data_IF_504253286617
#
_entry.id   IF_504253286617
#
_cell.length_a   1.000
_cell.length_b   1.000
_cell.length_c   1.000
_cell.angle_alpha   90.00
_cell.angle_beta   90.00
_cell.angle_gamma   90.00
#
_symmetry.space_group_name_H-M   'P 1'
#
loop_
_entity.id
_entity.type
_entity.pdbx_description
1 polymer ?
#
# COMPACT_ATOMS: atom_id res chain seq x y z
N UNK A 1 14.10 7.12 28.57
CA UNK A 1 13.95 5.62 28.53
C UNK A 1 13.23 5.56 27.14
N UNK A 2 13.75 4.72 26.24
CA UNK A 2 12.44 4.66 24.92
C UNK A 2 11.70 3.35 25.64
N UNK A 3 10.41 3.42 25.77
CA UNK A 3 9.49 2.52 25.72
C UNK A 3 9.36 1.22 25.36
N UNK A 4 9.28 0.02 25.34
CA UNK A 4 9.15 -1.40 24.78
C UNK A 4 7.88 -1.01 23.61
N UNK A 5 8.08 -1.60 22.42
CA UNK A 5 7.44 -1.12 21.42
C UNK A 5 6.83 -2.86 20.44
N UNK A 6 5.85 -3.20 20.64
CA UNK A 6 5.34 -4.39 19.97
C UNK A 6 5.04 -4.51 18.61
N UNK A 7 4.60 -3.52 18.13
CA UNK A 7 4.08 -2.87 16.47
C UNK A 7 5.16 -3.24 15.67
N UNK A 8 4.66 -4.18 14.55
CA UNK A 8 4.90 -4.78 13.81
C UNK A 8 5.43 -3.63 12.66
N UNK A 9 6.38 -3.46 12.11
CA UNK A 9 6.98 -1.89 10.78
C UNK A 9 6.31 -2.57 9.95
N UNK A 10 6.10 -1.50 8.68
CA UNK A 10 5.56 -1.75 7.25
C UNK A 10 6.79 -2.80 6.84
N UNK A 11 7.97 -2.76 6.88
CA UNK A 11 8.81 -3.57 6.34
C UNK A 11 8.47 -4.78 6.73
N UNK A 12 8.41 -5.10 7.92
CA UNK A 12 8.38 -6.62 8.97
C UNK A 12 6.98 -7.23 7.98
N UNK A 13 5.91 -6.17 8.14
CA UNK A 13 4.50 -6.59 7.90
C UNK A 13 4.40 -7.21 6.57
N UNK A 14 5.19 -6.89 5.64
CA UNK A 14 4.61 -6.83 3.99
C UNK A 14 5.93 -7.93 3.58
N UNK A 15 6.96 -7.81 4.12
CA UNK A 15 8.51 -8.17 3.97
C UNK A 15 9.09 -7.75 2.42
N UNK A 16 9.00 -5.88 2.84
CA UNK A 16 9.46 -5.13 1.69
C UNK A 16 10.01 -4.38 1.87
N UNK A 17 11.25 -3.96 1.29
CA UNK A 17 12.40 -2.71 2.12
C UNK A 17 11.50 -1.55 1.81
N UNK A 18 11.73 -0.84 2.81
CA UNK A 18 10.96 0.45 3.16
C UNK A 18 11.87 1.26 2.65
N UNK A 19 11.98 2.95 2.92
CA UNK A 19 12.36 4.03 2.93
C UNK A 19 11.98 5.40 3.63
N UNK A 20 12.05 5.90 4.22
CA UNK A 20 11.36 6.83 4.72
C UNK A 20 11.18 8.13 3.88
N UNK A 21 10.16 8.87 3.88
CA UNK A 21 9.57 9.33 2.87
C UNK A 21 9.14 11.08 3.73
N UNK A 22 9.23 12.01 3.78
CA UNK A 22 8.18 13.58 4.08
C UNK A 22 7.16 13.79 3.66
N UNK A 23 6.28 13.61 3.89
CA UNK A 23 4.66 13.96 3.73
C UNK A 23 4.44 14.97 4.50
N UNK A 24 3.67 16.20 3.56
CA UNK A 24 2.13 16.80 4.83
C UNK A 24 1.14 16.69 4.67
N UNK A 25 0.57 16.59 6.23
CA UNK A 25 -0.38 16.35 6.54
C UNK A 25 -1.90 16.74 5.65
N UNK A 26 -2.62 15.92 4.92
CA UNK A 26 -3.88 16.25 4.31
C UNK A 26 -4.58 17.62 5.84
N UNK A 27 -4.47 17.03 7.11
CA UNK A 27 -5.62 17.67 7.85
C UNK A 27 -4.99 18.80 8.75
N UNK A 28 -3.56 18.58 8.84
CA UNK A 28 -3.12 19.87 9.64
C UNK A 28 -1.72 20.63 8.76
N UNK A 29 -1.42 20.27 7.89
CA UNK A 29 -0.66 21.15 7.03
C UNK A 29 0.79 20.84 7.47
N UNK A 30 0.96 19.92 8.57
CA UNK A 30 2.31 19.81 9.29
C UNK A 30 3.23 19.09 8.74
N UNK A 31 4.42 18.85 8.43
CA UNK A 31 5.51 17.41 7.43
C UNK A 31 5.48 16.58 8.85
N UNK A 32 5.50 15.31 8.17
CA UNK A 32 5.80 13.95 9.07
C UNK A 32 6.42 13.04 8.18
N UNK A 33 7.39 12.54 9.39
CA UNK A 33 8.39 11.00 8.38
C UNK A 33 7.33 9.80 8.29
N UNK A 34 7.47 9.21 7.10
CA UNK A 34 6.80 7.80 7.47
C UNK A 34 7.09 7.03 6.58
N UNK A 35 7.46 5.79 6.78
CA UNK A 35 8.36 4.56 5.79
C UNK A 35 7.16 4.36 4.65
N UNK A 36 7.81 4.30 3.44
CA UNK A 36 7.31 3.52 2.37
C UNK A 36 7.66 2.93 1.53
N UNK A 37 7.05 1.56 1.02
CA UNK A 37 7.28 0.75 -0.16
C UNK A 37 7.53 1.56 -1.34
N UNK A 38 8.76 2.19 -2.24
CA UNK A 38 8.41 2.84 -3.25
C UNK A 38 8.09 2.44 -4.69
N UNK A 39 8.58 1.00 -4.53
CA UNK A 39 7.65 0.43 -5.58
C UNK A 39 6.91 -0.62 -5.39
N UNK A 40 6.14 -1.14 -5.19
CA UNK A 40 5.46 -2.44 -4.71
C UNK A 40 4.62 -3.01 -5.79
N UNK A 41 4.74 -4.31 -6.54
CA UNK A 41 4.52 -5.20 -8.26
C UNK A 41 4.35 -5.79 -6.96
N UNK A 42 2.18 -6.28 -7.73
CA UNK A 42 1.67 -7.47 -7.08
C UNK A 42 1.01 -7.50 -7.83
N UNK A 43 0.23 -9.17 -7.56
CA UNK A 43 -1.44 -8.79 -8.56
C UNK A 43 -2.61 -8.69 -8.03
N UNK A 44 -3.54 -8.21 -9.06
CA UNK A 44 -5.00 -7.63 -8.86
C UNK A 44 -5.67 -9.33 -8.92
N UNK A 45 -6.51 -9.07 -7.84
CA UNK A 45 -7.68 -10.29 -7.63
C UNK A 45 -9.06 -9.66 -8.93
N UNK A 46 -8.70 -9.09 -9.83
CA UNK A 46 -9.36 -8.77 -10.65
C UNK A 46 -10.64 -7.89 -10.41
N UNK A 47 -11.08 -7.29 -9.32
CA UNK A 47 -11.99 -5.91 -8.62
C UNK A 47 -11.33 -4.85 -8.38
N UNK A 48 -11.90 -3.44 -8.08
CA UNK A 48 -11.99 -2.88 -7.88
C UNK A 48 -13.11 -2.05 -6.83
N UNK A 49 -12.92 -1.31 -5.83
CA UNK A 49 -13.60 -0.60 -4.79
C UNK A 49 -14.10 0.89 -4.69
N UNK A 50 -14.68 1.79 -5.39
CA UNK A 50 -14.66 3.12 -5.03
C UNK A 50 -15.16 3.39 -3.65
N UNK A 51 -14.65 4.29 -2.78
CA UNK A 51 -14.41 4.44 -1.36
C UNK A 51 -14.20 5.89 -1.56
N UNK A 52 -15.30 7.14 -0.82
CA UNK A 52 -14.58 8.66 -0.80
C UNK A 52 -13.80 8.84 -1.81
N UNK A 53 -14.14 8.69 -3.33
CA UNK A 53 -13.92 8.74 -4.22
C UNK A 53 -12.07 8.46 -4.51
N UNK A 54 -11.55 7.55 -4.05
CA UNK A 54 -10.55 6.50 -4.33
C UNK A 54 -10.77 5.37 -4.54
N UNK A 55 -10.19 4.56 -4.84
CA UNK A 55 -9.94 3.42 -5.13
C UNK A 55 -9.34 2.04 -4.81
N UNK A 56 -10.34 1.42 -3.91
CA UNK A 56 -9.39 0.27 -2.81
C UNK A 56 -9.13 -1.16 -4.02
N UNK A 57 -7.87 -1.32 -4.67
CA UNK A 57 -7.52 -2.64 -5.41
C UNK A 57 -6.82 -4.10 -4.33
N UNK A 58 -8.02 -4.82 -3.73
CA UNK A 58 -7.63 -6.23 -3.22
C UNK A 58 -6.35 -6.81 -4.24
N UNK A 59 -5.41 -7.53 -3.59
CA UNK A 59 -4.37 -8.04 -4.09
C UNK A 59 -3.91 -8.97 -3.40
N UNK A 60 -2.94 -10.08 -4.63
CA UNK A 60 -1.97 -10.91 -3.76
C UNK A 60 -0.69 -10.72 -4.14
N UNK A 61 0.04 -10.99 -3.01
CA UNK A 61 1.32 -10.95 -2.93
C UNK A 61 2.18 -12.16 -3.05
N UNK A 62 2.21 -13.32 -3.55
CA UNK A 62 2.43 -14.94 -3.51
C UNK A 62 3.96 -14.92 -3.26
N UNK A 63 4.71 -13.98 -3.41
CA UNK A 63 6.34 -13.91 -3.20
C UNK A 63 6.33 -14.28 -1.42
N UNK A 64 5.43 -13.12 -1.13
CA UNK A 64 5.49 -13.44 0.72
C UNK A 64 4.37 -14.22 1.66
N UNK A 65 3.51 -14.57 0.57
CA UNK A 65 2.11 -15.20 0.99
C UNK A 65 1.44 -14.10 1.67
N UNK A 66 0.44 -13.27 1.05
CA UNK A 66 -0.13 -12.14 1.10
C UNK A 66 -1.27 -11.96 0.15
N UNK A 67 -2.23 -11.96 1.38
CA UNK A 67 -3.55 -10.77 0.48
C UNK A 67 -3.72 -9.59 1.53
N UNK A 68 -4.15 -8.44 0.76
CA UNK A 68 -4.47 -7.20 1.32
C UNK A 68 -5.13 -6.19 0.61
N UNK A 69 -5.41 -5.05 0.50
CA UNK A 69 -5.88 -3.92 -0.24
C UNK A 69 -5.39 -2.89 0.10
N UNK A 70 -5.21 -2.40 -0.96
CA UNK A 70 -4.22 -0.78 -0.92
C UNK A 70 -5.51 0.12 -1.92
N UNK A 71 -5.63 1.32 -1.01
CA UNK A 71 -6.28 2.97 -1.76
C UNK A 71 -6.05 3.66 -2.72
N UNK A 72 -5.58 3.82 -3.33
CA UNK A 72 -5.04 5.06 -3.98
C UNK A 72 -6.41 6.06 -4.63
N UNK A 73 -5.75 7.13 -5.50
CA UNK A 73 -6.55 8.32 -5.66
C UNK A 73 -7.26 7.58 -6.92
N UNK A 74 -6.13 7.48 -7.80
CA UNK A 74 -6.22 7.21 -9.70
C UNK A 74 -6.96 5.39 -9.54
N UNK A 75 -7.94 5.87 -10.61
CA UNK A 75 -8.52 4.52 -11.17
C UNK A 75 -7.51 3.94 -12.59
N UNK A 76 -7.15 2.78 -12.33
CA UNK A 76 -7.01 1.74 -13.48
C UNK A 76 -8.14 0.45 -13.58
N UNK A 77 -8.07 0.48 -15.02
CA UNK A 77 -9.09 -0.90 -15.24
C UNK A 77 -7.77 -2.09 -14.90
N UNK A 78 -8.51 -3.30 -14.25
CA UNK A 78 -8.06 -4.43 -14.21
C UNK A 78 -8.89 -5.63 -13.97
N UNK A 79 -8.19 -6.76 -14.39
CA UNK A 79 -8.47 -8.10 -14.84
C UNK A 79 -7.64 -8.85 -13.68
N UNK A 80 -8.51 -10.31 -13.53
CA UNK A 80 -7.80 -10.76 -12.48
C UNK A 80 -6.66 -11.77 -13.17
N UNK A 81 -5.30 -11.18 -12.24
CA UNK A 81 -3.89 -11.49 -12.40
C UNK A 81 -3.26 -10.63 -13.31
N UNK A 82 -3.99 -9.13 -12.88
CA UNK A 82 -3.53 -8.00 -13.95
C UNK A 82 -2.36 -7.74 -12.71
N UNK A 83 -1.13 -7.56 -12.99
CA UNK A 83 0.17 -7.10 -12.70
C UNK A 83 -0.31 -5.20 -12.51
N UNK A 84 -0.38 -4.89 -10.74
CA UNK A 84 -0.35 -3.67 -10.84
C UNK A 84 1.43 -3.21 -9.85
N UNK A 85 1.58 -2.32 -10.38
CA UNK A 85 2.60 -1.29 -9.51
C UNK A 85 2.29 -0.28 -8.86
N UNK A 86 2.34 -0.45 -7.58
CA UNK A 86 1.74 0.61 -6.71
C UNK A 86 3.12 1.82 -6.36
N UNK A 87 3.15 3.15 -6.12
CA UNK A 87 4.03 4.15 -5.69
C UNK A 87 4.11 4.44 -4.44
N UNK A 88 5.20 4.80 -3.64
CA UNK A 88 4.79 5.16 -2.16
C UNK A 88 4.04 4.41 -1.54
N UNK A 89 3.92 3.18 -0.99
CA UNK A 89 2.68 2.16 -0.73
C UNK A 89 3.17 2.48 1.17
N UNK A 90 2.45 3.07 1.75
CA UNK A 90 2.53 3.01 3.96
C UNK A 90 1.11 2.46 3.85
N UNK A 91 1.56 2.22 4.96
CA UNK A 91 0.62 1.83 5.84
C UNK A 91 1.02 1.65 7.20
N UNK A 92 -0.05 1.16 8.25
CA UNK A 92 -0.42 0.97 9.55
C UNK A 92 -1.04 -0.04 10.35
N UNK A 93 -1.48 -0.15 11.66
CA UNK A 93 -2.34 -1.05 12.43
C UNK A 93 -3.30 0.23 12.74
N UNK A 94 -4.71 -0.80 12.23
CA UNK A 94 -5.76 0.01 12.74
C UNK A 94 -6.30 -0.72 14.78
N UNK A 95 -7.21 0.20 15.01
CA UNK A 95 -7.55 -0.22 16.29
C UNK A 95 -8.13 -2.19 16.71
N UNK A 96 -8.71 -1.95 15.24
CA UNK A 96 -9.23 -3.65 15.41
C UNK A 96 -8.12 -4.68 14.91
N UNK A 97 -7.29 -4.51 15.21
CA UNK A 97 -5.47 -5.21 14.75
C UNK A 97 -5.18 -5.39 12.99
N UNK A 98 -6.57 -5.10 12.41
CA UNK A 98 -5.83 -5.07 10.46
C UNK A 98 -5.08 -3.84 10.43
N UNK A 99 -4.69 -4.27 9.52
CA UNK A 99 -3.80 -2.72 8.47
C UNK A 99 -4.32 -2.31 7.86
N UNK A 100 -3.88 -0.73 7.54
CA UNK A 100 -4.21 -0.04 6.27
C UNK A 100 -3.54 0.10 6.04
N UNK A 101 -3.55 0.09 3.97
CA UNK A 101 -2.81 0.45 3.71
C UNK A 101 -3.00 1.23 2.00
N UNK A 102 -1.85 2.19 1.63
CA UNK A 102 -2.85 3.34 0.89
C UNK A 102 -1.11 3.30 -0.02
N UNK A 103 -1.35 3.80 -1.27
CA UNK A 103 -0.35 4.26 -1.62
C UNK A 103 -0.64 5.76 -2.76
N UNK A 104 0.65 6.51 -3.29
CA UNK A 104 0.04 7.77 -4.03
C UNK A 104 -0.59 7.23 -5.31
N UNK A 105 0.09 6.56 -5.97
CA UNK A 105 -0.67 5.94 -7.47
C UNK A 105 -0.76 4.41 -7.75
N UNK A 106 -1.60 4.08 -8.84
CA UNK A 106 -1.22 2.66 -9.13
C UNK A 106 -1.09 2.61 -10.83
N UNK A 107 -0.47 1.33 -11.34
CA UNK A 107 -0.49 1.29 -12.88
C UNK A 107 -0.51 -0.06 -13.08
N UNK A 108 -0.99 -0.07 -13.97
CA UNK A 108 -0.65 -1.66 -14.89
C UNK A 108 0.44 -2.01 -15.71
N UNK A 109 1.19 -2.91 -15.07
CA UNK A 109 2.73 -3.25 -16.00
C UNK A 109 2.10 -4.20 -17.06
N UNK A 110 2.31 -3.81 -17.91
CA UNK A 110 2.44 -4.83 -19.18
C UNK A 110 3.53 -5.49 -19.78
N UNK A 111 3.77 -6.93 -19.49
CA UNK A 111 4.39 -7.25 -19.98
C UNK A 111 4.45 -7.47 -21.46
N UNK A 112 5.31 -6.72 -21.66
CA UNK A 112 6.48 -6.55 -23.36
C UNK A 112 6.58 -7.71 -23.56
N UNK A 113 6.03 -9.03 -24.14
CA UNK A 113 5.94 -10.39 -24.95
C UNK A 113 6.80 -9.92 -26.13
#
# INVERSE_FOLDING_TARGET
>A
MAKTNWNRILEEVLKQKTRPMVRISENTGNEYTIDVIPNLTVYSIGSFEEVDGKFKYPIVDPTNDLEYTIKVPNKVAVKFGSILQFKNVRGGPTHNGYGWYAADSVAVVERNV
#
